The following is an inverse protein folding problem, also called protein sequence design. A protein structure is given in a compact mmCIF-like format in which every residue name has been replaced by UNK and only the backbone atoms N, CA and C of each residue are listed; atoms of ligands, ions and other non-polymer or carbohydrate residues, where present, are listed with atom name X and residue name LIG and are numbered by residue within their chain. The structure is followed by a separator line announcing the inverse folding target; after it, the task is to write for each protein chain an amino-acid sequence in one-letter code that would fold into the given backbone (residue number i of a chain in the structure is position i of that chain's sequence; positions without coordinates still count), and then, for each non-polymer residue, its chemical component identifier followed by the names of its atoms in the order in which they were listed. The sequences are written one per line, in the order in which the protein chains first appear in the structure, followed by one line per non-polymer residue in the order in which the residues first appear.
data_IF_984441135279
#
_entry.id   IF_984441135279
#
_cell.length_a   1.000
_cell.length_b   1.000
_cell.length_c   1.000
_cell.angle_alpha   90.00
_cell.angle_beta   90.00
_cell.angle_gamma   90.00
#
_symmetry.space_group_name_H-M   'P 1'
#
loop_
_entity.id
_entity.type
_entity.pdbx_description
1 polymer ?
#
# COMPACT_ATOMS: atom_id res chain seq x y z
N UNK A 1 -15.68 -5.14 -10.34
CA UNK A 1 -14.49 -6.22 -10.64
C UNK A 1 -15.40 -7.09 -9.60
N UNK A 2 -15.33 -7.99 -9.86
CA UNK A 2 -16.03 -9.49 -8.86
C UNK A 2 -15.49 -9.74 -7.70
N UNK A 3 -15.78 -8.97 -6.68
CA UNK A 3 -15.65 -9.87 -5.26
C UNK A 3 -16.57 -11.37 -5.21
N UNK A 4 -16.15 -12.14 -5.74
CA UNK A 4 -15.99 -13.18 -5.55
C UNK A 4 -15.15 -13.95 -4.33
N UNK A 5 -16.07 -13.70 -2.90
CA UNK A 5 -15.08 -14.01 -1.83
C UNK A 5 -15.35 -15.44 -1.15
N UNK A 6 -14.53 -16.14 -1.45
CA UNK A 6 -14.65 -17.68 -1.34
C UNK A 6 -14.34 -17.90 0.46
N UNK A 7 -15.61 -17.55 0.72
CA UNK A 7 -15.22 -17.42 2.61
C UNK A 7 -16.04 -19.15 2.09
N UNK A 8 -15.37 -20.01 2.65
CA UNK A 8 -15.77 -21.27 3.47
C UNK A 8 -16.57 -21.23 4.49
N UNK A 9 -17.56 -20.51 5.02
CA UNK A 9 -18.14 -20.45 6.00
C UNK A 9 -19.29 -22.01 6.44
N UNK A 10 -18.84 -22.27 7.34
CA UNK A 10 -19.63 -23.33 7.92
C UNK A 10 -21.25 -22.85 7.97
N UNK A 11 -21.82 -23.27 6.53
CA UNK A 11 -23.36 -22.45 7.52
C UNK A 11 -23.93 -23.26 8.18
N UNK A 12 -24.50 -22.48 9.47
CA UNK A 12 -25.22 -23.10 9.80
C UNK A 12 -26.64 -23.06 9.68
N UNK A 13 -27.03 -23.58 8.98
CA UNK A 13 -28.14 -24.00 8.29
C UNK A 13 -29.81 -24.05 9.60
N UNK A 14 -30.17 -22.65 10.30
CA UNK A 14 -31.17 -22.75 11.07
C UNK A 14 -32.88 -22.21 10.32
N UNK A 15 -32.88 -23.67 9.67
CA UNK A 15 -34.10 -24.08 8.66
C UNK A 15 -34.99 -24.00 10.26
N UNK A 16 -35.69 -22.75 10.51
CA UNK A 16 -37.00 -23.45 11.51
C UNK A 16 -38.31 -23.04 9.90
N UNK A 17 -38.74 -24.13 10.23
CA UNK A 17 -40.17 -24.15 9.59
C UNK A 17 -41.24 -24.83 10.36
N UNK A 18 -41.31 -23.13 10.71
CA UNK A 18 -43.06 -23.28 11.62
C UNK A 18 -43.99 -22.81 11.02
N UNK A 19 -44.81 -24.36 10.25
CA UNK A 19 -46.07 -24.63 9.84
C UNK A 19 -47.13 -23.99 10.88
N UNK A 20 -47.02 -22.41 10.38
CA UNK A 20 -48.22 -21.60 11.45
C UNK A 20 -49.31 -21.88 10.56
N UNK A 21 -50.58 -22.71 11.04
CA UNK A 21 -51.73 -22.94 10.78
C UNK A 21 -52.73 -21.86 11.61
N UNK A 22 -53.15 -20.94 11.00
CA UNK A 22 -54.37 -19.90 11.56
C UNK A 22 -55.56 -19.68 10.27
N UNK A 23 -56.49 -20.19 10.51
CA UNK A 23 -58.01 -20.51 9.68
C UNK A 23 -58.39 -19.22 9.12
N UNK A 24 -58.20 -19.45 7.52
CA UNK A 24 -59.62 -18.24 6.76
C UNK A 24 -59.58 -18.46 5.33
N UNK A 25 -60.17 -19.26 4.87
CA UNK A 25 -61.19 -19.25 3.65
C UNK A 25 -60.15 -18.59 2.73
N UNK A 26 -59.60 -19.28 1.88
CA UNK A 26 -59.37 -19.60 0.38
C UNK A 26 -58.18 -20.91 0.63
N UNK A 27 -58.68 -22.12 -0.26
CA UNK A 27 -57.71 -22.99 -1.12
C UNK A 27 -57.20 -22.30 -2.61
N UNK A 28 -55.72 -21.95 -2.33
CA UNK A 28 -55.04 -21.52 -3.23
C UNK A 28 -54.56 -23.24 -3.51
N UNK A 29 -54.74 -24.08 -4.15
CA UNK A 29 -54.50 -24.79 -4.93
C UNK A 29 -53.01 -24.40 -5.14
N UNK A 30 -51.74 -24.98 -4.40
CA UNK A 30 -50.48 -25.23 -4.59
C UNK A 30 -50.68 -25.36 -6.01
N UNK A 31 -50.16 -24.25 -7.16
CA UNK A 31 -49.08 -24.93 -8.33
C UNK A 31 -48.02 -25.52 -7.79
N UNK A 32 -47.66 -26.41 -8.36
CA UNK A 32 -45.77 -27.44 -8.36
C UNK A 32 -44.94 -26.22 -8.92
N UNK A 33 -44.55 -25.51 -7.97
CA UNK A 33 -43.42 -24.26 -7.95
C UNK A 33 -43.04 -23.96 -6.31
N UNK A 34 -42.67 -24.91 -5.23
CA UNK A 34 -42.62 -24.42 -4.01
C UNK A 34 -41.47 -23.47 -4.19
N UNK A 35 -41.26 -22.32 -3.90
CA UNK A 35 -40.21 -21.34 -4.08
C UNK A 35 -39.72 -21.62 -2.83
N UNK A 36 -38.09 -21.97 -2.93
CA UNK A 36 -37.31 -22.20 -1.85
C UNK A 36 -36.66 -20.84 -1.26
N UNK A 37 -37.03 -20.33 0.11
CA UNK A 37 -36.66 -18.97 0.52
C UNK A 37 -36.04 -19.34 2.20
N UNK A 38 -34.67 -18.61 1.32
CA UNK A 38 -33.71 -18.46 2.94
C UNK A 38 -33.11 -16.99 3.19
N UNK A 39 -32.99 -16.58 4.60
CA UNK A 39 -32.33 -15.56 4.80
C UNK A 39 -31.66 -15.48 5.87
N UNK A 40 -30.12 -15.15 5.62
CA UNK A 40 -28.96 -15.26 6.08
C UNK A 40 -29.38 -13.96 7.35
N UNK A 41 -28.35 -14.29 8.55
CA UNK A 41 -28.77 -13.06 9.98
C UNK A 41 -28.02 -12.09 9.32
N UNK A 42 -26.93 -12.38 8.60
CA UNK A 42 -26.53 -10.90 7.93
C UNK A 42 -27.49 -10.56 6.68
N UNK A 43 -28.48 -10.38 6.69
CA UNK A 43 -29.11 -9.69 5.53
C UNK A 43 -29.63 -9.95 4.20
N UNK A 44 -28.64 -11.53 3.47
CA UNK A 44 -28.53 -11.68 2.57
C UNK A 44 -30.02 -12.88 2.44
N UNK A 45 -30.58 -12.80 1.06
CA UNK A 45 -32.08 -13.47 1.10
C UNK A 45 -31.75 -13.95 -0.37
N UNK A 46 -31.80 -15.27 -0.04
CA UNK A 46 -31.56 -16.11 -1.11
C UNK A 46 -33.32 -16.89 -1.82
N UNK A 47 -33.53 -16.26 -2.95
CA UNK A 47 -34.78 -17.01 -3.75
C UNK A 47 -34.31 -18.15 -4.66
N UNK A 48 -34.66 -19.76 -4.39
CA UNK A 48 -34.87 -20.52 -5.52
C UNK A 48 -36.33 -21.49 -5.71
N UNK A 49 -35.93 -21.50 -7.18
CA UNK A 49 -37.29 -22.52 -7.21
C UNK A 49 -36.60 -23.98 -7.91
N UNK A 50 -36.98 -24.63 -7.50
CA UNK A 50 -36.27 -26.47 -7.86
C UNK A 50 -35.02 -26.19 -8.20
N UNK A 51 -34.33 -25.56 -6.92
CA UNK A 51 -32.56 -25.67 -6.83
C UNK A 51 -31.82 -25.12 -8.25
N UNK A 52 -33.12 -23.93 -8.31
CA UNK A 52 -32.29 -22.71 -9.76
C UNK A 52 -32.64 -21.39 -8.96
N UNK A 53 -31.48 -20.35 -9.02
CA UNK A 53 -31.94 -18.92 -8.21
C UNK A 53 -32.85 -18.35 -8.82
N UNK A 54 -33.92 -17.51 -8.57
CA UNK A 54 -34.88 -16.80 -9.26
C UNK A 54 -34.59 -15.68 -9.37
N UNK A 55 -34.49 -14.70 -10.80
CA UNK A 55 -34.36 -13.35 -10.94
C UNK A 55 -35.50 -12.83 -10.92
N UNK A 56 -35.72 -11.39 -10.65
CA UNK A 56 -36.73 -10.93 -10.38
C UNK A 56 -37.72 -11.04 -9.74
N UNK A 57 -37.95 -12.47 -8.77
CA UNK A 57 -38.79 -12.28 -7.56
C UNK A 57 -38.87 -10.88 -7.35
N UNK A 58 -40.06 -10.76 -6.43
CA UNK A 58 -40.13 -9.77 -5.81
C UNK A 58 -40.33 -9.95 -4.15
N UNK A 59 -39.68 -9.39 -3.49
CA UNK A 59 -39.29 -9.50 -1.93
C UNK A 59 -40.37 -8.94 -0.77
N UNK A 60 -40.86 -8.79 -0.09
CA UNK A 60 -41.42 -7.91 0.79
C UNK A 60 -41.13 -7.98 1.92
N UNK A 61 -40.42 -7.38 2.63
CA UNK A 61 -39.92 -7.07 4.17
C UNK A 61 -40.80 -6.28 5.14
N UNK A 62 -41.06 -6.77 6.37
CA UNK A 62 -41.86 -6.15 7.19
C UNK A 62 -41.29 -6.49 8.10
N UNK A 63 -41.31 -5.94 9.66
CA UNK A 63 -41.55 -6.09 10.83
C UNK A 63 -42.01 -7.48 11.30
N UNK A 64 -41.59 -8.49 11.87
CA UNK A 64 -42.57 -9.59 12.44
C UNK A 64 -42.99 -9.21 13.75
N UNK A 65 -42.79 -8.25 14.37
CA UNK A 65 -43.53 -7.72 15.31
C UNK A 65 -44.00 -6.41 15.02
N UNK A 66 -45.17 -6.30 14.47
CA UNK A 66 -45.83 -4.78 14.10
C UNK A 66 -46.64 -4.24 15.14
N UNK A 67 -46.43 -4.99 16.44
CA UNK A 67 -46.92 -4.20 18.01
C UNK A 67 -46.19 -3.42 18.39
N UNK A 68 -44.69 -3.93 18.47
CA UNK A 68 -43.60 -3.38 19.54
C UNK A 68 -43.57 -1.64 18.29
N UNK A 69 -43.98 -0.43 18.93
CA UNK A 69 -44.00 0.79 18.06
C UNK A 69 -42.42 1.31 17.97
N UNK A 70 -41.58 0.92 19.02
CA UNK A 70 -39.98 1.31 19.11
C UNK A 70 -39.31 0.28 18.67
N UNK A 71 -39.60 -0.77 17.78
CA UNK A 71 -38.55 -1.46 16.93
C UNK A 71 -38.62 -0.77 15.62
N UNK A 72 -37.78 -0.21 15.31
CA UNK A 72 -37.32 0.37 13.71
C UNK A 72 -36.22 -0.49 12.72
N UNK A 73 -36.94 -1.24 11.49
CA UNK A 73 -35.63 -1.02 10.45
C UNK A 73 -35.76 -0.58 9.62
N UNK A 74 -34.59 0.47 9.11
CA UNK A 74 -33.98 0.89 7.88
C UNK A 74 -34.68 0.01 6.56
N UNK A 75 -34.47 -1.19 6.39
CA UNK A 75 -34.47 -2.44 5.73
C UNK A 75 -35.99 -2.92 5.27
N UNK A 76 -36.97 -2.36 5.89
CA UNK A 76 -38.33 -2.32 5.35
C UNK A 76 -38.89 -1.98 4.17
N UNK A 77 -39.30 -2.82 3.22
CA UNK A 77 -39.54 -2.15 1.72
C UNK A 77 -39.72 -3.68 1.05
N UNK A 78 -39.83 -3.11 -0.51
CA UNK A 78 -39.81 -3.86 -1.30
C UNK A 78 -38.76 -3.94 -2.23
N UNK A 79 -38.16 -5.12 -2.26
CA UNK A 79 -37.00 -5.18 -3.32
C UNK A 79 -37.08 -6.45 -4.58
N UNK A 80 -36.33 -6.57 -5.39
CA UNK A 80 -36.22 -7.53 -6.39
C UNK A 80 -34.77 -8.29 -6.72
N UNK A 81 -35.08 -9.90 -6.91
CA UNK A 81 -33.95 -10.41 -6.67
C UNK A 81 -32.94 -10.08 -8.19
N UNK A 82 -31.64 -10.24 -7.83
CA UNK A 82 -30.99 -10.20 -9.49
C UNK A 82 -30.35 -11.31 -9.98
N UNK A 83 -29.86 -11.62 -10.87
CA UNK A 83 -29.25 -13.12 -11.83
C UNK A 83 -28.68 -14.46 -10.59
N UNK A 84 -28.34 -13.82 -9.64
CA UNK A 84 -28.19 -15.20 -8.43
C UNK A 84 -29.41 -15.12 -7.48
N UNK A 85 -30.90 -14.68 -7.80
CA UNK A 85 -31.50 -15.00 -7.13
C UNK A 85 -31.48 -14.25 -5.58
N UNK A 86 -31.11 -13.60 -5.42
CA UNK A 86 -30.29 -12.72 -4.35
C UNK A 86 -30.83 -11.33 -3.73
N UNK A 87 -31.04 -11.04 -3.02
CA UNK A 87 -31.18 -9.41 -2.41
C UNK A 87 -30.32 -9.43 -0.91
N UNK A 88 -29.18 -8.36 -1.14
CA UNK A 88 -28.78 -7.96 -0.06
C UNK A 88 -29.48 -6.78 1.00
N UNK A 89 -30.23 -7.09 2.11
CA UNK A 89 -31.03 -6.29 2.99
C UNK A 89 -29.84 -5.34 3.79
N UNK A 90 -29.93 -4.16 3.69
CA UNK A 90 -29.34 -2.90 4.63
C UNK A 90 -29.13 -3.80 6.46
N UNK A 91 -28.45 -4.05 6.64
CA UNK A 91 -27.91 -4.44 7.98
C UNK A 91 -28.81 -3.45 9.25
N UNK A 92 -29.30 -4.13 9.94
CA UNK A 92 -29.95 -3.04 11.12
C UNK A 92 -29.07 -2.86 12.27
N UNK A 93 -29.76 -1.59 13.14
CA UNK A 93 -28.56 -1.21 14.18
C UNK A 93 -29.01 -1.57 15.10
N UNK A 94 -29.71 -2.98 15.31
CA UNK A 94 -29.82 -3.50 16.37
C UNK A 94 -30.67 -4.87 15.92
N UNK A 95 -30.35 -6.09 16.59
CA UNK A 95 -30.96 -7.50 16.17
C UNK A 95 -32.69 -6.91 16.19
N UNK A 96 -33.18 -7.49 14.69
CA UNK A 96 -34.16 -7.24 14.51
C UNK A 96 -35.11 -8.95 14.01
N UNK A 97 -36.06 -8.93 14.17
CA UNK A 97 -37.07 -10.10 13.74
C UNK A 97 -37.45 -9.58 12.80
N UNK A 98 -37.96 -10.11 11.63
CA UNK A 98 -38.09 -9.32 9.99
C UNK A 98 -38.98 -10.23 9.31
N UNK A 99 -40.16 -10.63 8.76
CA UNK A 99 -40.90 -11.56 8.05
C UNK A 99 -40.45 -10.88 6.24
N UNK A 100 -39.95 -11.66 5.78
CA UNK A 100 -39.82 -11.81 4.39
C UNK A 100 -40.83 -12.39 3.59
N UNK A 101 -40.91 -11.51 2.96
CA UNK A 101 -42.46 -12.85 1.61
C UNK A 101 -41.72 -12.66 0.15
N UNK A 102 -41.48 -13.83 -0.29
CA UNK A 102 -40.79 -13.64 -2.03
C UNK A 102 -42.14 -14.16 -2.74
N UNK A 103 -42.35 -13.45 -3.77
CA UNK A 103 -43.39 -13.82 -4.50
C UNK A 103 -42.51 -13.92 -5.88
N UNK A 104 -43.52 -14.45 -6.66
CA UNK A 104 -43.20 -14.72 -8.42
C UNK A 104 -44.94 -14.65 -8.98
N UNK A 105 -45.39 -14.88 -10.69
CA UNK A 105 -46.43 -14.39 -10.77
C UNK A 105 -46.94 -15.77 -10.32
N UNK A 106 -46.38 -17.03 -10.07
CA UNK A 106 -46.71 -18.32 -10.31
C UNK A 106 -47.03 -18.82 -8.38
N UNK A 107 -46.01 -18.48 -7.65
CA UNK A 107 -45.68 -18.63 -6.41
C UNK A 107 -45.56 -17.99 -5.36
N UNK A 108 -45.37 -18.07 -4.34
CA UNK A 108 -44.78 -17.24 -3.00
C UNK A 108 -44.67 -18.40 -1.40
N UNK A 109 -43.40 -17.67 -1.31
CA UNK A 109 -43.05 -18.14 0.09
C UNK A 109 -42.86 -17.24 1.27
N UNK A 110 -42.88 -17.60 2.57
CA UNK A 110 -42.51 -16.71 3.31
C UNK A 110 -41.70 -16.69 4.69
N UNK A 111 -40.80 -16.48 5.14
CA UNK A 111 -40.23 -16.73 6.35
C UNK A 111 -39.96 -15.66 7.40
N UNK A 112 -39.61 -16.45 8.64
CA UNK A 112 -39.58 -15.18 9.74
C UNK A 112 -38.03 -15.22 9.82
N UNK A 113 -37.31 -14.20 10.23
CA UNK A 113 -35.78 -14.17 10.31
C UNK A 113 -35.36 -13.36 11.14
N UNK A 114 -34.06 -13.44 12.16
CA UNK A 114 -33.64 -12.76 13.07
C UNK A 114 -32.56 -12.32 12.43
N UNK A 115 -32.28 -10.58 11.96
CA UNK A 115 -31.46 -10.09 11.51
C UNK A 115 -30.52 -9.39 12.73
N UNK A 116 -29.03 -10.14 12.89
CA UNK A 116 -28.18 -9.38 13.97
C UNK A 116 -27.73 -8.25 12.94
N UNK A 117 -27.44 -7.33 13.91
CA UNK A 117 -26.67 -6.06 13.75
C UNK A 117 -25.22 -6.01 13.32
N UNK A 118 -24.73 -5.32 12.59
CA UNK A 118 -23.25 -5.11 12.06
C UNK A 118 -22.52 -4.79 13.63
N UNK A 119 -21.79 -5.81 13.50
CA UNK A 119 -21.07 -5.80 15.02
C UNK A 119 -20.03 -4.87 14.91
N UNK A 120 -20.47 -3.67 15.23
CA UNK A 120 -19.70 -1.94 15.58
C UNK A 120 -18.52 -2.55 16.65
N UNK A 121 -17.25 -2.68 16.14
CA UNK A 121 -16.35 -2.74 16.87
C UNK A 121 -16.41 -2.12 18.21
N UNK A 122 -15.69 -2.71 19.14
CA UNK A 122 -15.83 -2.21 20.53
C UNK A 122 -14.69 -1.05 21.18
N UNK A 123 -13.75 -1.29 19.86
CA UNK A 123 -12.54 -0.35 19.80
C UNK A 123 -12.19 -0.38 18.85
N UNK A 124 -11.08 0.82 18.57
CA UNK A 124 -10.27 0.57 16.91
C UNK A 124 -8.50 0.45 17.68
N UNK A 125 -8.42 0.13 16.45
CA UNK A 125 -6.64 -0.35 16.22
C UNK A 125 -5.96 0.54 15.12
N UNK A 126 -5.01 1.34 15.67
CA UNK A 126 -4.42 1.84 14.52
C UNK A 126 -3.13 1.61 14.66
N UNK A 127 -2.58 0.83 13.10
CA UNK A 127 -0.98 0.58 13.20
C UNK A 127 -0.30 1.22 11.76
N UNK A 128 0.55 1.73 12.35
CA UNK A 128 1.46 2.67 11.13
C UNK A 128 2.53 1.80 10.59
N UNK A 129 2.87 1.84 9.03
CA UNK A 129 4.17 0.47 8.73
C UNK A 129 4.60 1.23 7.58
N UNK A 130 5.95 1.44 7.71
CA UNK A 130 6.98 1.94 6.49
C UNK A 130 7.56 0.87 6.05
N UNK A 131 7.54 0.52 4.77
CA UNK A 131 8.23 -0.20 3.59
C UNK A 131 8.30 0.75 2.03
N UNK A 132 8.95 1.60 2.09
CA UNK A 132 9.42 2.67 1.35
C UNK A 132 7.63 3.18 1.65
N UNK A 133 6.67 2.86 1.31
CA UNK A 133 5.16 3.94 1.50
C UNK A 133 5.35 4.00 2.85
N UNK A 134 4.25 5.07 3.24
CA UNK A 134 4.06 4.89 5.06
C UNK A 134 2.32 4.39 4.48
N UNK A 135 1.53 3.40 5.23
CA UNK A 135 0.60 3.07 5.09
C UNK A 135 -0.07 2.88 6.88
N UNK A 136 -0.98 3.56 6.78
CA UNK A 136 -1.53 3.67 7.93
C UNK A 136 -2.75 2.35 7.98
N UNK A 137 -3.09 1.29 8.43
CA UNK A 137 -4.21 0.93 8.77
C UNK A 137 -5.17 1.00 10.29
N UNK A 138 -6.23 0.91 10.05
CA UNK A 138 -7.44 1.00 11.04
C UNK A 138 -8.51 -0.51 10.80
N UNK A 139 -8.09 -1.29 12.13
CA UNK A 139 -8.71 -2.24 12.60
C UNK A 139 -9.18 -2.12 13.72
N UNK A 140 -10.63 -2.94 13.62
CA UNK A 140 -11.15 -3.43 14.64
C UNK A 140 -10.42 -3.82 15.66
N UNK A 141 -10.60 -3.44 16.62
CA UNK A 141 -9.54 -3.81 17.71
C UNK A 141 -9.43 -3.21 19.71
N UNK A 142 -9.61 -4.44 20.39
CA UNK A 142 -9.41 -4.62 21.92
C UNK A 142 -8.10 -5.66 21.87
N UNK A 143 -7.37 -5.88 20.87
CA UNK A 143 -6.26 -6.72 20.90
C UNK A 143 -5.74 -7.37 19.78
N UNK A 144 -4.49 -7.05 19.67
CA UNK A 144 -3.38 -6.85 18.42
C UNK A 144 -3.77 -7.85 17.37
N UNK A 145 -4.37 -9.17 18.06
CA UNK A 145 -4.49 -10.05 16.85
C UNK A 145 -6.24 -9.62 15.71
N UNK A 146 -6.61 -9.05 16.15
CA UNK A 146 -8.11 -8.47 14.93
C UNK A 146 -7.50 -7.81 14.17
N UNK A 147 -7.64 -8.02 12.84
CA UNK A 147 -7.73 -7.51 11.74
C UNK A 147 -8.27 -7.26 10.80
N UNK A 148 -9.61 -7.58 11.29
CA UNK A 148 -10.87 -6.91 10.72
C UNK A 148 -10.88 -5.37 10.38
N UNK A 149 -10.69 -4.75 8.79
CA UNK A 149 -10.37 -3.77 8.57
C UNK A 149 -11.37 -2.64 8.82
N UNK A 150 -11.67 -1.48 9.20
CA UNK A 150 -12.71 -0.56 9.62
C UNK A 150 -13.11 0.19 8.85
N UNK A 151 -14.01 -0.10 7.76
CA UNK A 151 -14.25 1.04 6.87
C UNK A 151 -14.94 2.04 7.49
N UNK A 152 -15.00 3.64 6.49
CA UNK A 152 -16.17 4.68 6.91
C UNK A 152 -15.21 5.34 8.73
N UNK A 153 -14.07 4.90 9.06
CA UNK A 153 -12.98 5.45 9.82
C UNK A 153 -12.78 7.10 8.99
N UNK A 154 -12.06 8.25 9.73
CA UNK A 154 -11.58 8.94 9.69
C UNK A 154 -10.03 9.21 10.32
N UNK A 155 -9.30 9.75 9.64
CA UNK A 155 -7.40 9.24 9.94
C UNK A 155 -7.15 10.83 10.08
N UNK A 156 -6.81 11.42 11.22
CA UNK A 156 -5.96 12.70 11.45
C UNK A 156 -4.60 12.44 11.23
N UNK A 157 -3.83 12.86 10.87
CA UNK A 157 -2.72 13.01 10.92
C UNK A 157 -1.63 14.13 10.70
N UNK A 158 -1.05 14.61 12.30
CA UNK A 158 -0.66 15.19 12.87
C UNK A 158 0.92 15.38 13.34
N UNK A 159 1.60 16.70 12.90
CA UNK A 159 3.16 16.19 13.76
C UNK A 159 2.57 16.11 15.21
N UNK A 160 3.80 15.26 15.95
CA UNK A 160 3.51 14.47 17.03
C UNK A 160 4.48 15.81 18.29
N UNK A 161 5.07 16.28 17.86
CA UNK A 161 6.16 17.06 18.45
C UNK A 161 5.91 18.74 18.30
N UNK A 162 4.95 19.31 19.04
CA UNK A 162 4.37 21.01 18.39
C UNK A 162 5.83 21.66 18.80
N UNK A 163 6.62 21.34 19.76
CA UNK A 163 8.13 22.43 20.03
C UNK A 163 9.13 22.16 19.40
N UNK A 164 8.93 21.51 17.93
CA UNK A 164 9.85 21.56 17.19
C UNK A 164 9.23 21.67 16.03
N UNK A 165 7.86 21.54 15.71
CA UNK A 165 6.84 22.14 14.08
C UNK A 165 7.14 22.89 13.76
N UNK A 166 7.92 24.77 14.52
CA UNK A 166 8.04 25.74 13.82
C UNK A 166 9.20 25.66 12.57
N UNK A 167 10.02 24.46 12.09
CA UNK A 167 10.51 24.48 11.28
C UNK A 167 10.77 22.65 10.45
N UNK A 168 9.64 22.13 11.01
CA UNK A 168 9.14 20.62 10.43
C UNK A 168 8.23 20.81 9.56
N UNK A 169 8.27 19.71 8.75
CA UNK A 169 6.80 20.01 7.52
C UNK A 169 7.08 19.09 6.91
N UNK A 170 5.29 17.77 6.98
CA UNK A 170 5.45 16.43 6.53
C UNK A 170 4.49 16.61 5.45
N UNK A 171 4.37 16.76 4.25
CA UNK A 171 3.18 16.65 3.41
C UNK A 171 2.18 15.93 3.83
N UNK A 172 2.11 14.52 4.48
CA UNK A 172 1.06 13.94 4.79
C UNK A 172 0.73 14.34 5.93
N UNK A 173 0.49 15.19 6.45
CA UNK A 173 -0.08 15.55 7.63
C UNK A 173 -1.94 16.28 6.91
N UNK A 174 -2.55 15.94 7.65
CA UNK A 174 -4.04 16.05 7.42
C UNK A 174 -5.06 15.43 7.62
N UNK A 175 -6.39 15.67 7.17
CA UNK A 175 -7.20 14.59 7.49
C UNK A 175 -7.43 13.33 6.25
N UNK A 176 -7.48 12.17 6.19
CA UNK A 176 -8.02 11.09 4.94
C UNK A 176 -9.58 9.93 5.73
N UNK A 177 -10.08 9.77 4.88
CA UNK A 177 -10.71 8.80 4.63
C UNK A 177 -10.05 7.71 4.68
N UNK A 178 -10.44 6.79 5.60
CA UNK A 178 -10.33 4.99 5.25
C UNK A 178 -10.78 4.17 4.32
N UNK A 179 -10.03 3.88 3.01
CA UNK A 179 -10.39 2.68 1.76
C UNK A 179 -11.16 1.30 2.24
N UNK A 180 -11.44 1.22 1.21
CA UNK A 180 -12.69 0.00 1.39
C UNK A 180 -11.55 -1.23 2.30
N UNK A 181 -10.51 -1.21 2.48
CA UNK A 181 -9.23 -2.06 3.24
C UNK A 181 -8.87 -1.31 4.82
N UNK A 182 -9.74 -0.68 4.83
CA UNK A 182 -9.30 -0.06 6.44
C UNK A 182 -7.86 0.92 6.12
N UNK A 183 -7.19 1.01 5.00
CA UNK A 183 -6.47 1.73 4.85
C UNK A 183 -6.40 3.20 4.56
N UNK A 184 -5.29 3.49 4.82
CA UNK A 184 -4.64 5.31 3.90
C UNK A 184 -3.19 5.26 4.00
N UNK A 185 -3.10 5.13 2.53
CA UNK A 185 -1.68 5.30 1.77
C UNK A 185 -0.89 6.79 2.48
N UNK A 186 0.16 6.89 3.18
CA UNK A 186 0.49 8.21 3.20
C UNK A 186 2.40 8.46 2.02
N UNK A 187 2.32 10.06 1.63
CA UNK A 187 3.66 9.87 1.45
C UNK A 187 4.99 9.71 1.89
N UNK A 188 5.90 9.25 1.72
CA UNK A 188 7.02 8.85 2.56
C UNK A 188 7.32 10.66 2.73
N UNK A 189 8.22 10.63 3.65
CA UNK A 189 8.37 11.79 4.31
C UNK A 189 10.25 12.33 3.90
N UNK A 190 10.27 13.12 3.42
CA UNK A 190 11.76 13.93 2.79
C UNK A 190 12.41 14.02 3.99
N UNK A 191 12.47 14.02 5.75
CA UNK A 191 13.37 14.02 6.70
C UNK A 191 12.63 13.09 7.65
N UNK A 192 13.16 12.31 8.80
CA UNK A 192 13.13 11.59 10.35
C UNK A 192 11.68 12.69 10.41
N UNK A 193 10.51 12.19 10.64
CA UNK A 193 9.53 12.73 11.13
C UNK A 193 9.00 12.33 12.16
N UNK A 194 7.95 12.67 13.76
CA UNK A 194 7.04 11.84 14.28
C UNK A 194 6.08 12.31 14.23
N UNK A 195 4.79 11.48 13.84
CA UNK A 195 3.45 11.91 13.49
C UNK A 195 2.74 11.31 14.88
N UNK A 196 1.75 11.39 15.13
CA UNK A 196 0.32 11.64 15.78
C UNK A 196 -0.78 11.05 14.78
N UNK A 197 -1.24 9.98 14.69
CA UNK A 197 -2.22 9.81 14.09
C UNK A 197 -3.34 8.72 14.57
N UNK A 198 -4.09 9.51 14.37
CA UNK A 198 -5.53 9.32 14.70
C UNK A 198 -6.79 9.04 14.28
N UNK A 199 -7.54 8.09 14.71
CA UNK A 199 -8.41 7.03 14.02
C UNK A 199 -9.75 7.91 14.71
N UNK A 200 -10.55 7.92 13.76
CA UNK A 200 -11.98 8.29 14.41
C UNK A 200 -13.11 7.48 13.81
N UNK A 201 -14.17 6.58 14.28
CA UNK A 201 -15.20 6.09 13.97
C UNK A 201 -16.19 7.04 14.32
N UNK A 202 -17.04 8.08 13.40
CA UNK A 202 -18.21 8.80 14.18
C UNK A 202 -19.21 7.86 14.36
N UNK A 203 -19.70 7.37 13.86
CA UNK A 203 -20.55 6.61 13.46
C UNK A 203 -21.19 5.85 15.45
N UNK A 204 -19.97 5.40 16.00
CA UNK A 204 -19.86 4.54 16.97
C UNK A 204 -19.14 5.54 18.66
N UNK A 205 -18.51 6.66 17.98
CA UNK A 205 -17.73 7.40 18.88
C UNK A 205 -16.81 6.81 19.17
N UNK A 206 -15.74 6.29 18.67
CA UNK A 206 -14.81 5.81 18.55
C UNK A 206 -13.67 5.89 18.49
N UNK A 207 -12.42 6.38 19.10
CA UNK A 207 -10.94 6.98 18.99
C UNK A 207 -9.88 6.08 19.21
N UNK A 208 -8.62 5.62 18.17
CA UNK A 208 -7.77 5.43 18.76
C UNK A 208 -6.33 6.48 18.34
N UNK A 209 -5.37 6.49 18.76
CA UNK A 209 -4.40 7.11 18.53
C UNK A 209 -2.79 6.62 18.82
N UNK A 210 -2.04 7.29 17.71
CA UNK A 210 -0.51 5.86 17.53
C UNK A 210 0.32 7.09 17.28
N UNK A 211 1.19 7.30 18.07
CA UNK A 211 2.86 8.12 17.47
C UNK A 211 3.73 7.08 16.90
N UNK A 212 4.18 7.63 15.57
CA UNK A 212 4.46 6.72 14.91
C UNK A 212 6.29 7.60 14.66
N UNK A 213 7.43 7.16 14.67
CA UNK A 213 8.72 8.35 13.67
C UNK A 213 8.80 7.27 12.39
N UNK A 214 8.48 8.06 11.60
CA UNK A 214 8.61 8.32 10.01
C UNK A 214 9.97 8.13 9.62
N UNK A 215 10.50 7.74 9.00
CA UNK A 215 12.32 8.11 8.65
C UNK A 215 12.22 7.75 7.04
N UNK A 216 12.73 9.11 6.22
CA UNK A 216 13.12 9.62 4.80
C UNK A 216 13.47 8.27 4.24
N UNK A 217 13.42 8.39 3.14
CA UNK A 217 13.78 7.23 1.94
C UNK A 217 15.28 7.35 1.97
N UNK A 218 16.14 6.65 2.25
CA UNK A 218 17.42 6.52 2.23
C UNK A 218 18.01 6.87 0.97
N UNK A 219 17.88 8.32 0.86
CA UNK A 219 18.68 9.09 -0.33
C UNK A 219 20.19 7.89 -1.08
N UNK A 220 19.81 7.84 -2.10
CA UNK A 220 20.83 6.65 -2.93
C UNK A 220 22.56 7.57 -2.57
N UNK A 221 23.56 6.81 -1.08
CA UNK A 221 24.42 7.23 -0.99
C UNK A 221 25.75 7.08 -2.36
N UNK A 222 25.40 6.94 -3.28
CA UNK A 222 26.17 7.04 -4.76
C UNK A 222 25.90 7.58 -5.59
N UNK A 223 26.49 8.76 -6.48
CA UNK A 223 25.72 9.87 -7.48
C UNK A 223 25.06 8.92 -9.05
N UNK A 224 26.05 7.61 -8.84
CA UNK A 224 25.19 7.04 -10.19
C UNK A 224 23.77 6.42 -9.49
N UNK A 225 23.67 5.92 -8.46
CA UNK A 225 22.19 5.87 -8.04
C UNK A 225 21.04 7.25 -8.00
N UNK A 226 21.91 8.39 -7.40
CA UNK A 226 20.80 9.48 -7.09
C UNK A 226 20.08 9.67 -8.95
N UNK A 227 21.75 9.85 -9.79
CA UNK A 227 21.08 10.41 -10.55
C UNK A 227 20.20 9.16 -12.27
N UNK A 228 19.91 7.91 -11.17
CA UNK A 228 18.84 6.86 -11.85
C UNK A 228 17.59 7.26 -11.14
N UNK A 229 17.32 7.66 -9.61
CA UNK A 229 16.58 7.73 -8.73
C UNK A 229 15.77 9.02 -9.68
N UNK A 230 16.53 10.51 -10.30
CA UNK A 230 16.13 11.00 -10.60
C UNK A 230 15.44 11.13 -11.92
N UNK A 231 15.88 10.82 -12.33
CA UNK A 231 15.34 9.68 -13.95
C UNK A 231 14.32 8.88 -13.69
N UNK A 232 14.38 7.91 -12.60
CA UNK A 232 12.99 7.47 -12.30
C UNK A 232 11.25 8.86 -12.37
N UNK A 233 11.88 9.15 -11.31
CA UNK A 233 10.67 10.55 -10.65
C UNK A 233 10.20 11.44 -12.23
N UNK A 234 11.31 11.93 -12.41
CA UNK A 234 10.79 12.51 -13.42
C UNK A 234 10.69 12.37 -15.10
N UNK A 235 10.19 10.34 -15.02
CA UNK A 235 9.42 9.85 -16.18
C UNK A 235 8.26 10.01 -16.01
N UNK A 236 7.70 9.88 -14.39
CA UNK A 236 6.43 10.09 -14.36
C UNK A 236 5.49 11.27 -14.72
N UNK A 237 6.22 12.24 -14.77
CA UNK A 237 6.00 13.70 -14.29
C UNK A 237 6.16 14.92 -15.83
N UNK A 238 6.88 14.17 -16.64
CA UNK A 238 7.16 15.24 -17.88
C UNK A 238 6.96 13.90 -19.48
N UNK A 239 5.86 14.71 -19.57
CA UNK A 239 5.91 13.96 -21.29
C UNK A 239 6.67 14.82 -22.41
N UNK A 240 7.62 15.28 -22.11
CA UNK A 240 8.53 16.19 -22.57
C UNK A 240 10.13 16.66 -22.24
N UNK A 241 11.26 16.17 -23.14
CA UNK A 241 12.89 16.60 -22.26
C UNK A 241 13.54 16.38 -21.42
N UNK A 242 13.09 15.29 -20.74
CA UNK A 242 13.75 14.77 -20.08
C UNK A 242 15.32 15.13 -19.47
N UNK A 243 15.85 14.94 -21.20
CA UNK A 243 17.70 15.63 -21.26
C UNK A 243 18.41 16.52 -20.76
N UNK A 244 17.15 17.61 -20.39
CA UNK A 244 17.56 19.03 -19.81
C UNK A 244 17.74 18.64 -18.30
N UNK A 245 16.53 18.55 -17.67
CA UNK A 245 16.89 17.91 -16.80
C UNK A 245 17.78 17.41 -15.87
N UNK A 246 17.82 16.15 -16.67
CA UNK A 246 18.97 15.30 -16.11
C UNK A 246 19.94 15.89 -16.43
N UNK A 247 20.67 17.00 -16.78
CA UNK A 247 21.95 17.26 -17.68
C UNK A 247 22.14 18.45 -16.60
N UNK A 248 21.19 19.31 -16.35
CA UNK A 248 20.72 20.38 -15.12
C UNK A 248 21.48 19.40 -13.68
N UNK A 249 20.49 18.42 -13.53
CA UNK A 249 20.93 17.79 -12.49
C UNK A 249 22.30 17.15 -12.07
N UNK A 250 22.36 16.23 -13.01
CA UNK A 250 23.92 16.05 -13.25
C UNK A 250 25.04 16.77 -12.95
N UNK A 251 24.80 17.99 -13.46
CA UNK A 251 25.84 19.25 -13.51
C UNK A 251 25.77 19.85 -11.85
N UNK A 252 24.76 19.89 -11.57
CA UNK A 252 24.41 20.86 -10.41
C UNK A 252 25.43 19.51 -9.19
N UNK A 253 25.15 18.47 -9.59
CA UNK A 253 25.63 17.41 -8.44
C UNK A 253 26.62 16.62 -8.36
N UNK A 254 27.39 16.58 -9.79
CA UNK A 254 28.55 16.21 -10.27
C UNK A 254 29.84 16.55 -8.78
N UNK A 255 30.10 15.16 -8.19
CA UNK A 255 31.31 15.42 -6.93
C UNK A 255 32.24 16.20 -7.83
N UNK A 256 32.81 16.14 -9.34
CA UNK A 256 33.59 16.78 -9.43
C UNK A 256 33.54 18.55 -9.77
N UNK A 257 31.94 18.83 -9.80
CA UNK A 257 32.16 20.66 -10.00
C UNK A 257 32.33 21.27 -8.76
N UNK A 258 32.41 20.69 -7.18
CA UNK A 258 32.98 21.49 -6.14
C UNK A 258 34.09 22.53 -7.03
N UNK A 259 34.22 23.52 -6.13
CA UNK A 259 35.18 24.78 -6.87
C UNK A 259 36.28 24.21 -6.55
N UNK A 260 36.86 23.30 -5.36
CA UNK A 260 38.02 22.51 -5.16
C UNK A 260 38.31 21.18 -5.69
N UNK A 261 36.90 20.61 -6.70
CA UNK A 261 37.39 19.70 -7.50
C UNK A 261 38.11 20.15 -8.77
N UNK A 262 38.95 20.77 -8.87
CA UNK A 262 39.82 21.20 -10.30
C UNK A 262 40.47 19.85 -10.95
N UNK A 263 40.03 20.18 -12.27
CA UNK A 263 40.40 19.09 -13.13
C UNK A 263 41.50 18.34 -12.51
N UNK A 264 41.36 16.67 -12.78
CA UNK A 264 42.77 15.83 -12.16
C UNK A 264 43.96 16.76 -12.36
N UNK A 265 45.01 16.60 -11.63
CA UNK A 265 45.82 17.10 -11.72
C UNK A 265 47.19 16.26 -13.08
N UNK A 266 46.69 15.38 -13.77
CA UNK A 266 47.10 15.23 -14.91
C UNK A 266 46.29 15.85 -16.42
N UNK A 267 44.92 16.68 -15.81
CA UNK A 267 44.32 17.10 -16.91
C UNK A 267 45.15 18.40 -17.46
N UNK A 268 46.07 18.26 -18.63
CA UNK A 268 47.17 19.55 -18.42
C UNK A 268 46.41 21.30 -18.52
N UNK A 269 47.24 22.17 -18.63
CA UNK A 269 46.68 23.58 -18.44
C UNK A 269 45.61 23.80 -19.65
N UNK A 270 44.48 24.86 -18.98
CA UNK A 270 43.76 25.04 -20.07
C UNK A 270 44.38 25.36 -21.05
N UNK A 271 44.36 25.45 -22.23
CA UNK A 271 44.81 26.16 -24.05
C UNK A 271 44.33 27.03 -23.83
N UNK A 272 45.23 28.27 -23.51
CA UNK A 272 45.42 29.44 -24.09
C UNK A 272 45.22 29.51 -25.56
N UNK A 273 43.41 30.23 -25.67
CA UNK A 273 43.16 29.90 -27.37
C UNK A 273 43.57 30.84 -28.20
N UNK A 274 44.82 31.11 -28.24
CA UNK A 274 45.38 31.51 -29.79
C UNK A 274 46.16 30.72 -30.49
N UNK A 275 45.39 30.77 -31.49
CA UNK A 275 45.44 29.88 -32.92
C UNK A 275 47.00 29.51 -33.58
N UNK A 276 47.07 28.31 -33.35
CA UNK A 276 47.70 27.69 -34.33
C UNK A 276 48.76 26.42 -34.27
N UNK A 277 48.33 25.29 -34.75
CA UNK A 277 48.63 24.18 -34.45
C UNK A 277 48.93 22.96 -33.48
N UNK A 278 48.52 22.52 -33.58
CA UNK A 278 48.93 21.15 -33.47
C UNK A 278 50.08 20.68 -32.10
N UNK A 279 49.66 21.02 -30.73
CA UNK A 279 50.15 20.48 -29.76
C UNK A 279 49.39 19.19 -28.57
N UNK A 280 48.97 18.52 -29.21
CA UNK A 280 48.57 16.95 -28.68
C UNK A 280 50.54 16.33 -28.88
N UNK A 281 51.58 16.79 -28.04
CA UNK A 281 52.64 16.16 -28.83
C UNK A 281 52.27 14.73 -28.21
N UNK A 282 53.31 13.59 -28.89
CA UNK A 282 52.55 12.42 -27.86
C UNK A 282 53.06 12.24 -26.34
N UNK A 283 53.12 11.64 -25.39
CA UNK A 283 52.78 11.51 -24.20
C UNK A 283 54.79 11.50 -23.75
N UNK A 284 55.12 11.90 -23.43
CA UNK A 284 56.29 12.39 -23.15
C UNK A 284 57.26 11.56 -22.74
N UNK A 285 57.25 10.14 -23.32
CA UNK A 285 58.64 9.33 -23.24
C UNK A 285 58.97 9.28 -24.89
N UNK A 286 58.25 10.29 -25.67
CA UNK A 286 58.71 9.89 -27.19
C UNK A 286 59.27 11.39 -27.05
N UNK A 287 60.98 10.82 -26.50
CA UNK A 287 61.91 11.79 -26.81
C UNK A 287 62.42 12.49 -27.86
N UNK A 288 62.94 13.63 -28.01
CA UNK A 288 63.50 14.20 -29.55
C UNK A 288 64.09 12.98 -30.53
N UNK A 289 63.81 13.12 -31.55
CA UNK A 289 65.23 12.20 -32.15
C UNK A 289 65.83 13.16 -32.73
N UNK A 290 67.29 13.19 -31.74
CA UNK A 290 68.65 13.76 -31.88
C UNK A 290 69.35 13.14 -32.47
N UNK A 291 69.94 13.53 -34.03
CA UNK A 291 71.03 12.35 -34.39
C UNK A 291 72.40 13.10 -33.53
N UNK A 292 73.05 12.20 -33.22
CA UNK A 292 74.77 12.03 -32.60
C UNK A 292 75.21 11.79 -31.25
N UNK A 293 75.89 11.30 -31.16
CA UNK A 293 76.40 10.73 -30.04
C UNK A 293 76.31 11.11 -28.65
N UNK A 294 76.69 9.79 -28.29
CA UNK A 294 77.30 8.91 -27.13
C UNK A 294 76.69 9.75 -25.89
N UNK A 295 75.99 8.86 -24.85
CA UNK A 295 76.78 8.50 -23.49
C UNK A 295 74.92 8.00 -22.87
N UNK A 296 75.33 6.89 -22.61
CA UNK A 296 74.56 6.22 -21.50
C UNK A 296 73.18 6.61 -20.66
N UNK A 297 72.24 6.26 -21.10
CA UNK A 297 70.81 5.92 -21.11
C UNK A 297 70.99 4.64 -19.75
N UNK A 298 71.03 5.15 -18.71
CA UNK A 298 70.87 3.87 -17.94
C UNK A 298 69.47 3.33 -17.23
N UNK A 299 69.54 1.83 -17.04
CA UNK A 299 68.02 1.48 -17.30
C UNK A 299 67.48 2.03 -15.97
N UNK A 300 66.31 2.18 -16.11
CA UNK A 300 65.68 3.08 -14.76
C UNK A 300 65.74 2.22 -13.41
N UNK A 301 65.87 3.61 -12.48
CA UNK A 301 66.15 3.24 -11.77
C UNK A 301 65.60 2.27 -10.47
N UNK A 302 64.18 1.64 -11.05
CA UNK A 302 63.72 0.64 -10.31
C UNK A 302 63.76 -0.69 -11.04
N UNK A 303 65.21 -1.64 -12.00
CA UNK A 303 65.56 -2.16 -12.32
C UNK A 303 66.12 -2.90 -11.00
N UNK A 304 65.70 -3.83 -10.17
CA UNK A 304 66.95 -3.94 -9.26
C UNK A 304 67.97 -4.65 -9.54
N UNK A 305 69.41 -4.71 -9.20
CA UNK A 305 70.54 -4.60 -9.61
C UNK A 305 70.63 -6.92 -9.78
N UNK A 306 71.16 -6.81 -10.54
CA UNK A 306 72.00 -8.62 -10.80
C UNK A 306 72.55 -8.68 -9.68
N UNK A 307 72.20 -9.08 -8.32
CA UNK A 307 72.90 -9.45 -7.85
C UNK A 307 73.51 -10.84 -7.76
N UNK A 308 74.90 -11.28 -8.24
CA UNK A 308 75.51 -12.23 -8.76
C UNK A 308 75.46 -13.73 -7.32
N UNK A 309 75.35 -14.27 -7.19
CA UNK A 309 75.13 -15.66 -6.12
C UNK A 309 76.37 -16.05 -5.70
N UNK A 310 76.36 -16.14 -4.30
CA UNK A 310 76.94 -15.91 -2.99
C UNK A 310 76.30 -16.34 -1.98
N UNK A 311 75.92 -17.50 -1.49
CA UNK A 311 76.04 -17.95 -0.03
C UNK A 311 75.10 -17.67 0.96
N UNK A 312 73.88 -18.28 1.26
CA UNK A 312 73.42 -18.91 2.39
C UNK A 312 73.88 -18.09 4.03
N UNK A 313 72.64 -16.99 3.92
CA UNK A 313 71.91 -17.71 5.22
C UNK A 313 70.93 -17.18 5.98
N UNK A 314 69.41 -17.70 6.06
CA UNK A 314 68.98 -16.86 6.94
C UNK A 314 67.15 -16.74 6.10
N UNK A 315 66.72 -17.35 5.56
CA UNK A 315 65.16 -17.68 5.63
C UNK A 315 64.77 -18.11 7.00
N UNK A 316 64.29 -16.65 7.41
CA UNK A 316 63.15 -16.96 8.49
C UNK A 316 61.96 -16.48 8.34
N UNK A 317 60.99 -17.39 8.39
CA UNK A 317 59.27 -17.34 7.83
C UNK A 317 58.71 -15.62 7.80
N UNK A 318 57.89 -14.91 7.19
CA UNK A 318 57.73 -13.74 7.69
C UNK A 318 56.58 -13.36 9.20
N UNK A 319 56.94 -12.81 10.20
CA UNK A 319 55.83 -13.00 11.11
C UNK A 319 54.51 -11.89 11.04
N UNK A 320 54.08 -12.41 10.58
CA UNK A 320 52.16 -11.82 10.51
C UNK A 320 51.53 -12.39 9.91
N UNK A 321 51.05 -13.51 9.75
CA UNK A 321 49.77 -14.40 10.14
C UNK A 321 49.64 -14.76 11.58
N UNK A 322 48.63 -14.34 11.78
CA UNK A 322 47.77 -14.44 12.95
C UNK A 322 47.47 -12.87 14.33
N UNK A 323 46.26 -13.58 15.24
CA UNK A 323 45.36 -14.52 14.65
C UNK A 323 43.83 -14.05 14.17
#
# INVERSE_FOLDING_TARGET
MDRYRLFATAFAVVVVLFALAAVGTAAAESADGDLELVVSDDGVVSVEENGSAVENATVDVTLADETDENVTYGGVGEYTTDADGAVDLPAPDETVAVDVTATTDDASASVTAELEADESPDALAVTVSQNGDVVVAVTAGGDETETDPVTNASVDVALADEEDAENVSYAGTGDYSVDENGTVELPPPDETVAVTVTATLEEDGLSDEVTATLEADEAPDNFGALVSAFVAEQRDETDGGIGSLVSEFVTENNPGNASDAGPPDHAGPPGDGDGNESIQGPPGHAGPSADGNESTQGPPEHAGSPGDDGTDSGQGPPDHAGP
#
